data_IF_707864386133
#
_entry.id   IF_707864386133
#
_cell.length_a   1.000
_cell.length_b   1.000
_cell.length_c   1.000
_cell.angle_alpha   90.00
_cell.angle_beta   90.00
_cell.angle_gamma   90.00
#
_symmetry.space_group_name_H-M   'P 1'
#
loop_
_entity.id
_entity.type
_entity.pdbx_description
1 polymer ?
#
# COMPACT_ATOMS: atom_id res chain seq x y z
N UNK A 1 28.12 -2.19 -11.53
CA UNK A 1 27.22 -2.91 -10.82
C UNK A 1 26.34 -1.43 -10.55
N UNK A 2 26.99 -0.27 -9.85
CA UNK A 2 25.84 0.68 -9.34
C UNK A 2 25.68 1.65 -9.81
N UNK A 3 27.03 2.13 -10.99
CA UNK A 3 26.90 3.35 -12.31
C UNK A 3 27.32 4.92 -11.10
N UNK A 4 27.91 4.45 -10.35
CA UNK A 4 28.49 4.96 -9.16
C UNK A 4 29.65 5.58 -9.01
N UNK A 5 30.41 6.37 -8.34
CA UNK A 5 31.73 6.48 -8.08
C UNK A 5 31.51 5.70 -6.20
N UNK A 6 32.74 5.11 -6.04
CA UNK A 6 32.61 5.02 -4.45
C UNK A 6 34.25 5.39 -4.68
N UNK A 7 34.89 6.70 -4.00
CA UNK A 7 35.98 7.05 -4.35
C UNK A 7 36.59 7.75 -2.58
N UNK A 8 37.51 8.50 -2.62
CA UNK A 8 37.94 9.42 -1.84
C UNK A 8 37.29 10.87 -1.75
N UNK A 9 36.62 10.83 -2.87
CA UNK A 9 36.03 12.31 -3.56
C UNK A 9 34.28 12.08 -2.93
N UNK A 10 33.97 10.83 -3.43
CA UNK A 10 32.85 10.42 -3.22
C UNK A 10 32.64 9.34 -2.23
N UNK A 11 32.68 9.52 -0.86
CA UNK A 11 32.87 8.05 0.18
C UNK A 11 31.61 7.86 0.70
N UNK A 12 30.60 8.20 0.14
CA UNK A 12 29.19 7.38 0.42
C UNK A 12 29.04 6.74 -1.15
N UNK A 13 28.28 5.70 -0.93
CA UNK A 13 27.53 5.24 -1.94
C UNK A 13 26.05 4.59 -1.74
N UNK A 14 25.07 5.32 -1.98
CA UNK A 14 23.49 4.47 -1.72
C UNK A 14 23.13 4.46 -2.92
N UNK A 15 22.77 2.93 -3.47
CA UNK A 15 22.39 2.37 -4.82
C UNK A 15 22.01 1.17 -4.50
N UNK A 16 21.51 0.13 -5.99
CA UNK A 16 20.92 -0.89 -5.90
C UNK A 16 21.82 -1.92 -6.33
N UNK A 17 21.81 -3.02 -5.97
CA UNK A 17 22.64 -4.31 -6.31
C UNK A 17 21.52 -5.10 -7.31
N UNK A 18 21.28 -5.44 -8.59
CA UNK A 18 20.59 -6.41 -9.13
C UNK A 18 21.73 -7.39 -9.51
N UNK A 19 20.93 -8.82 -9.40
CA UNK A 19 22.14 -9.67 -9.52
C UNK A 19 20.25 -10.64 -10.61
N UNK A 20 20.66 -11.50 -11.14
CA UNK A 20 19.65 -12.54 -11.88
C UNK A 20 18.57 -13.17 -11.02
N UNK A 21 18.88 -13.49 -9.49
CA UNK A 21 17.94 -13.76 -8.83
C UNK A 21 18.23 -12.87 -7.54
N UNK A 22 18.63 -11.80 -7.40
CA UNK A 22 18.60 -11.31 -6.26
C UNK A 22 18.71 -9.77 -6.29
N UNK A 23 17.92 -9.10 -5.33
CA UNK A 23 17.69 -7.68 -5.49
C UNK A 23 17.83 -6.99 -4.02
N UNK A 24 19.21 -6.32 -4.17
CA UNK A 24 19.14 -5.39 -2.65
C UNK A 24 19.67 -3.38 -2.63
N UNK A 25 19.38 -3.10 -1.83
CA UNK A 25 19.45 -1.71 -1.89
C UNK A 25 21.00 -1.80 -1.25
N UNK A 26 22.16 -1.19 -1.51
CA UNK A 26 23.10 -1.35 -0.80
C UNK A 26 23.80 0.24 -0.27
N UNK A 27 24.23 0.89 1.10
CA UNK A 27 24.94 1.43 1.48
C UNK A 27 26.12 1.55 1.80
N UNK A 28 26.92 1.93 1.29
CA UNK A 28 28.50 1.87 1.56
C UNK A 28 29.09 3.15 1.83
N UNK A 29 30.32 2.82 2.91
CA UNK A 29 30.88 3.58 3.48
C UNK A 29 32.33 3.65 3.14
N UNK A 30 33.40 4.33 3.01
CA UNK A 30 34.31 4.61 2.43
C UNK A 30 35.58 5.77 3.33
N UNK A 31 36.81 5.83 3.41
CA UNK A 31 37.65 6.91 3.52
C UNK A 31 37.56 7.87 2.54
N UNK A 32 37.78 9.53 3.03
CA UNK A 32 37.53 9.96 4.44
C UNK A 32 36.82 9.22 5.72
N UNK A 33 35.42 9.26 5.16
CA UNK A 33 34.29 9.29 6.20
C UNK A 33 34.22 8.01 7.29
N UNK A 34 34.66 6.81 6.86
CA UNK A 34 35.10 5.94 7.57
C UNK A 34 36.18 5.64 7.48
N UNK A 35 36.91 6.19 8.95
CA UNK A 35 38.46 6.13 9.20
C UNK A 35 39.21 4.48 9.04
N UNK A 36 38.65 3.49 9.38
CA UNK A 36 38.18 1.92 9.33
C UNK A 36 38.47 1.37 8.23
N UNK A 37 38.40 2.05 7.35
CA UNK A 37 38.33 1.05 5.96
C UNK A 37 36.54 1.19 5.37
N UNK A 38 36.63 0.76 4.56
CA UNK A 38 35.00 -0.17 4.00
C UNK A 38 34.23 -0.32 4.65
N UNK A 39 32.65 0.40 4.51
CA UNK A 39 31.66 -0.50 5.60
C UNK A 39 30.59 -0.68 4.84
N UNK A 40 29.90 -1.81 4.80
CA UNK A 40 28.60 -2.08 3.82
C UNK A 40 27.26 -2.51 4.52
N UNK A 41 26.46 -2.17 4.48
CA UNK A 41 24.60 -2.56 4.68
C UNK A 41 24.30 -3.05 3.49
N UNK A 42 23.99 -4.23 3.21
CA UNK A 42 23.08 -4.54 2.43
C UNK A 42 21.26 -5.09 3.01
N UNK A 43 20.65 -4.59 2.05
CA UNK A 43 19.00 -4.88 2.49
C UNK A 43 18.72 -5.14 1.08
N UNK A 44 18.94 -7.20 1.56
CA UNK A 44 17.99 -7.87 0.38
C UNK A 44 16.51 -7.16 0.05
N UNK A 45 15.98 -7.58 -0.90
CA UNK A 45 14.36 -7.09 -1.40
C UNK A 45 14.20 -8.78 -1.93
N UNK A 46 12.53 -8.81 -1.22
CA UNK A 46 11.89 -9.88 -1.46
C UNK A 46 12.15 -10.00 -3.47
N UNK A 47 12.23 -10.79 -4.09
CA UNK A 47 11.61 -10.90 -5.84
C UNK A 47 10.49 -11.03 -6.05
N UNK A 48 9.32 -11.86 -4.96
CA UNK A 48 8.37 -11.60 -4.97
C UNK A 48 7.58 -10.27 -4.44
N UNK A 49 6.55 -10.19 -4.99
CA UNK A 49 5.64 -8.96 -4.58
C UNK A 49 4.92 -9.50 -2.90
N UNK A 50 5.41 -9.18 -2.04
CA UNK A 50 4.07 -9.07 -1.13
C UNK A 50 3.05 -8.77 -1.38
N UNK A 51 1.32 -9.92 -0.84
CA UNK A 51 0.23 -9.52 -1.37
C UNK A 51 -0.65 -9.69 -0.09
N UNK A 52 -1.43 -8.71 0.05
CA UNK A 52 -2.48 -8.87 1.27
C UNK A 52 -2.61 -10.42 1.71
N UNK A 53 -3.01 -11.31 1.49
CA UNK A 53 -2.97 -13.21 2.03
C UNK A 53 -1.87 -13.41 2.48
N UNK A 54 -0.35 -12.75 2.03
CA UNK A 54 0.39 -12.88 2.56
C UNK A 54 0.78 -11.75 4.04
N UNK A 55 0.25 -11.04 4.10
CA UNK A 55 0.43 -10.57 5.75
C UNK A 55 -0.63 -10.92 6.57
N UNK A 56 -1.61 -11.64 6.17
CA UNK A 56 -2.72 -12.24 6.93
C UNK A 56 -2.17 -13.07 7.25
N UNK A 57 -1.19 -14.19 6.87
CA UNK A 57 -0.50 -15.41 7.11
C UNK A 57 0.17 -14.79 7.87
N UNK A 58 1.04 -13.53 7.59
CA UNK A 58 2.25 -12.97 8.75
C UNK A 58 2.10 -12.47 10.30
N UNK A 59 0.15 -12.61 10.28
CA UNK A 59 -0.16 -11.42 11.24
C UNK A 59 0.07 -9.75 11.41
N UNK A 60 0.68 -9.43 10.46
CA UNK A 60 0.77 -8.65 9.93
C UNK A 60 -1.00 -7.30 9.61
N UNK A 61 -1.49 -7.71 8.88
CA UNK A 61 -3.19 -7.54 8.53
C UNK A 61 -4.16 -8.59 9.60
N UNK A 62 -5.21 -8.33 9.78
CA UNK A 62 -5.95 -8.57 9.66
C UNK A 62 -7.21 -8.95 8.60
N UNK A 63 -7.88 -10.30 8.17
CA UNK A 63 -8.67 -10.20 7.35
C UNK A 63 -9.71 -8.93 6.92
N UNK A 64 -10.23 -8.33 8.01
CA UNK A 64 -10.92 -7.11 7.80
C UNK A 64 -10.01 -5.93 7.21
N UNK A 65 -9.02 -6.10 8.21
CA UNK A 65 -8.22 -4.53 6.99
C UNK A 65 -7.67 -5.10 6.09
N UNK A 66 -7.54 -6.15 5.16
CA UNK A 66 -7.19 -6.40 3.94
C UNK A 66 -8.16 -5.98 3.33
N UNK A 67 -9.30 -6.75 3.95
CA UNK A 67 -10.77 -6.37 2.87
C UNK A 67 -11.06 -4.93 3.02
N UNK A 68 -10.98 -4.06 3.65
CA UNK A 68 -11.05 -2.47 4.07
C UNK A 68 -9.98 -1.57 2.88
N UNK A 69 -8.84 -2.39 3.17
CA UNK A 69 -7.67 -2.14 2.14
C UNK A 69 -7.88 -2.24 0.65
N UNK A 70 -8.52 -3.51 0.18
CA UNK A 70 -8.87 -3.77 -0.93
C UNK A 70 -10.15 -3.11 -1.16
N UNK A 71 -11.06 -2.25 -0.60
CA UNK A 71 -12.22 -1.48 -1.27
C UNK A 71 -12.03 0.11 -1.18
N UNK A 72 -10.79 0.46 -0.45
CA UNK A 72 -10.27 1.68 -0.37
C UNK A 72 -9.55 1.73 -1.67
N UNK A 73 -8.63 1.14 -2.44
CA UNK A 73 -8.44 0.95 -3.59
C UNK A 73 -8.98 1.00 -4.56
N UNK A 74 -10.11 -0.12 -4.43
CA UNK A 74 -10.86 0.25 -5.38
C UNK A 74 -11.93 1.61 -5.72
N UNK A 75 -12.18 2.01 -4.14
CA UNK A 75 -12.76 3.64 -3.82
C UNK A 75 -12.18 4.73 -4.58
N UNK A 76 -10.73 4.21 -4.99
CA UNK A 76 -10.06 5.03 -6.15
C UNK A 76 -9.04 6.35 -4.61
N UNK A 77 -8.61 6.02 -3.85
CA UNK A 77 -8.91 6.70 -2.69
C UNK A 77 -7.43 7.42 -2.39
N UNK A 78 -6.64 8.39 -1.94
CA UNK A 78 -5.70 8.99 -1.50
C UNK A 78 -4.87 8.55 -0.19
N UNK A 79 -4.03 7.56 -0.04
CA UNK A 79 -3.33 6.73 0.73
C UNK A 79 -1.83 7.03 1.24
N UNK A 80 -1.67 6.92 2.88
CA UNK A 80 -0.20 6.93 3.26
C UNK A 80 -0.24 5.73 4.16
N UNK A 81 0.89 5.19 3.43
CA UNK A 81 1.41 4.03 4.67
C UNK A 81 2.19 4.82 5.26
N UNK A 82 2.29 4.84 6.49
CA UNK A 82 3.14 5.45 7.83
C UNK A 82 3.63 4.18 8.41
N UNK A 83 4.86 4.79 9.15
CA UNK A 83 5.11 4.02 10.17
C UNK A 83 6.86 4.18 10.32
N UNK A 84 7.45 3.32 11.42
CA UNK A 84 8.29 3.65 11.74
C UNK A 84 9.41 2.44 10.58
N UNK A 85 10.92 3.45 11.20
CA UNK A 85 11.86 2.11 9.76
C UNK A 85 11.41 0.67 10.08
N UNK A 86 12.04 0.09 8.81
CA UNK A 86 11.53 -1.42 8.87
C UNK A 86 10.27 -2.02 8.81
N UNK A 87 9.37 -1.55 9.67
CA UNK A 87 7.43 -1.85 10.00
C UNK A 87 7.46 -2.11 8.54
N UNK A 88 7.61 -2.23 7.27
CA UNK A 88 6.95 -3.02 6.34
C UNK A 88 6.37 -2.17 5.34
N UNK A 89 6.57 -0.86 5.52
CA UNK A 89 5.76 0.18 4.79
C UNK A 89 5.81 -0.07 3.35
N UNK A 90 6.98 -0.09 2.60
CA UNK A 90 7.31 -0.49 1.32
C UNK A 90 6.84 -1.98 0.37
N UNK A 91 6.47 -2.89 1.79
CA UNK A 91 6.01 -3.55 0.85
C UNK A 91 4.76 -4.28 1.25
N UNK A 92 3.97 -3.23 2.12
CA UNK A 92 2.65 -2.98 2.22
C UNK A 92 2.05 -2.08 1.41
N UNK A 93 3.17 -1.08 0.49
CA UNK A 93 2.94 -0.80 -0.74
C UNK A 93 2.74 -1.29 -1.92
N UNK A 94 3.74 -2.34 -1.69
CA UNK A 94 3.78 -2.82 -3.00
C UNK A 94 2.78 -4.30 -3.22
N UNK A 95 2.06 -4.69 -1.63
CA UNK A 95 0.88 -5.85 -1.83
C UNK A 95 -0.45 -4.59 -2.29
N UNK A 96 -0.34 -3.54 -2.24
CA UNK A 96 -1.33 -2.93 -2.36
C UNK A 96 -1.44 -2.62 -3.84
N UNK A 97 -0.77 -2.27 -4.61
CA UNK A 97 -0.24 -2.68 -6.21
C UNK A 97 -1.17 -3.71 -6.64
N UNK A 98 -0.80 -5.15 -6.05
CA UNK A 98 -1.83 -5.93 -6.31
C UNK A 98 -3.45 -6.43 -6.25
N UNK A 99 -4.02 -5.11 -5.76
CA UNK A 99 -4.82 -4.90 -5.03
C UNK A 99 -5.70 -3.86 -6.19
N UNK A 100 -4.55 -3.44 -7.25
CA UNK A 100 -5.09 -2.25 -8.06
C UNK A 100 -5.59 -3.15 -9.54
N UNK A 101 -6.62 -2.91 -10.02
CA UNK A 101 -7.48 -3.26 -10.93
C UNK A 101 -6.28 -3.56 -12.64
N UNK A 102 -6.25 -4.45 -13.09
CA UNK A 102 -4.95 -4.55 -14.57
C UNK A 102 -5.54 -3.54 -15.66
N UNK A 103 -6.72 -3.28 -15.61
CA UNK A 103 -7.05 -1.88 -16.35
C UNK A 103 -6.79 -0.66 -16.41
N UNK A 104 -5.89 -0.25 -14.99
CA UNK A 104 -5.90 0.88 -14.55
C UNK A 104 -4.35 0.72 -15.13
N UNK A 105 -3.49 2.31 -15.42
CA UNK A 105 -2.31 2.16 -15.80
C UNK A 105 -1.82 3.09 -14.02
N UNK A 106 -0.85 2.29 -13.70
CA UNK A 106 -0.20 2.47 -13.34
C UNK A 106 1.28 3.36 -13.12
N UNK A 107 1.92 4.60 -12.61
CA UNK A 107 2.73 5.21 -12.47
C UNK A 107 3.37 5.03 -11.28
N UNK A 108 4.54 4.72 -10.98
CA UNK A 108 5.58 4.63 -9.99
C UNK A 108 6.79 5.64 -10.13
N UNK A 109 6.66 6.25 -9.30
CA UNK A 109 7.65 7.46 -8.53
C UNK A 109 9.00 7.13 -7.44
N UNK A 110 9.62 6.97 -7.41
CA UNK A 110 11.06 5.86 -7.12
C UNK A 110 12.72 6.70 -6.69
N UNK A 111 13.21 7.24 -5.78
CA UNK A 111 14.32 7.57 -5.94
C UNK A 111 15.64 5.85 -5.56
N UNK A 112 14.61 5.15 -5.45
CA UNK A 112 15.94 3.98 -5.12
C UNK A 112 14.20 2.90 -5.38
N UNK A 113 14.47 1.75 -6.36
CA UNK A 113 13.68 0.74 -7.05
C UNK A 113 13.11 -0.16 -6.28
N UNK A 114 12.47 -0.07 -5.66
CA UNK A 114 12.23 -1.12 -3.95
C UNK A 114 10.93 -1.60 -4.57
N UNK A 115 9.67 -1.36 -5.56
CA UNK A 115 8.56 -1.62 -5.84
C UNK A 115 8.67 -2.88 -6.76
N UNK A 116 7.70 -3.40 -6.31
CA UNK A 116 7.98 -5.34 -7.80
C UNK A 116 7.60 -4.84 -8.62
N UNK A 117 7.97 -3.75 -9.63
CA UNK A 117 7.55 -3.59 -10.97
C UNK A 117 7.67 -4.25 -12.19
N UNK A 118 8.54 -5.23 -12.20
CA UNK A 118 9.02 -6.13 -13.30
C UNK A 118 8.33 -7.47 -13.01
N UNK A 119 8.13 -7.77 -12.00
CA UNK A 119 7.07 -9.22 -12.02
C UNK A 119 5.46 -8.57 -11.94
N UNK A 120 4.77 -7.33 -11.48
CA UNK A 120 3.37 -7.22 -11.77
C UNK A 120 3.54 -7.04 -13.12
N UNK A 121 4.50 -6.12 -14.31
CA UNK A 121 4.79 -6.31 -15.50
C UNK A 121 4.21 -7.32 -15.98
N UNK A 122 4.95 -8.77 -15.66
CA UNK A 122 5.06 -9.82 -15.80
C UNK A 122 3.28 -10.51 -15.72
N UNK A 123 2.97 -10.25 -14.79
CA UNK A 123 1.62 -10.60 -14.81
C UNK A 123 0.14 -9.62 -15.44
N UNK A 124 0.89 -8.92 -16.41
CA UNK A 124 -0.27 -8.03 -17.40
C UNK A 124 -0.39 -6.34 -16.25
N UNK A 125 0.60 -6.07 -15.90
CA UNK A 125 -0.05 -4.57 -15.04
C UNK A 125 0.70 -3.42 -16.23
N UNK A 126 -0.19 -2.41 -16.48
CA UNK A 126 0.34 -1.67 -17.04
C UNK A 126 1.07 -0.50 -16.24
N UNK A 127 2.05 -0.45 -15.73
CA UNK A 127 3.15 0.53 -15.12
C UNK A 127 4.08 1.16 -15.76
N UNK A 128 3.97 2.51 -15.74
CA UNK A 128 5.43 3.24 -15.67
C UNK A 128 5.92 3.48 -14.68
N UNK A 129 7.36 2.85 -14.28
CA UNK A 129 8.37 3.20 -13.06
C UNK A 129 9.41 4.10 -13.89
N UNK A 130 8.65 5.64 -12.62
CA UNK A 130 9.97 6.48 -13.15
C UNK A 130 11.04 6.22 -11.77
N UNK A 131 12.19 6.59 -12.04
CA UNK A 131 13.38 6.83 -10.98
C UNK A 131 13.71 8.29 -11.05
N UNK A 132 13.77 8.28 -9.72
CA UNK A 132 14.11 10.08 -9.50
C UNK A 132 15.41 10.31 -8.51
N UNK A 133 15.94 11.26 -8.38
CA UNK A 133 17.44 11.78 -7.94
C UNK A 133 16.89 11.22 -6.42
N UNK A 134 18.22 11.00 -6.20
CA UNK A 134 18.24 10.60 -4.62
C UNK A 134 18.54 11.42 -3.89
N UNK A 135 18.28 11.75 -2.43
CA UNK A 135 18.23 13.06 -1.83
C UNK A 135 19.63 13.03 -1.62
N UNK A 136 20.44 11.73 -1.55
CA UNK A 136 21.72 11.77 -0.47
C UNK A 136 22.81 12.06 -1.43
N UNK A 137 22.76 10.84 -2.57
CA UNK A 137 24.11 11.17 -3.40
C UNK A 137 23.45 11.62 -5.36
N UNK A 138 22.04 12.13 -5.18
CA UNK A 138 21.90 12.17 -6.35
C UNK A 138 22.66 13.29 -7.45
N UNK A 139 22.83 13.19 -8.75
CA UNK A 139 23.36 13.89 -9.75
C UNK A 139 22.55 15.35 -10.12
N UNK A 140 23.29 16.18 -11.09
CA UNK A 140 22.71 17.07 -11.68
C UNK A 140 21.75 16.81 -12.66
N UNK A 141 21.91 15.66 -13.25
CA UNK A 141 20.94 14.82 -14.73
C UNK A 141 20.24 14.10 -14.30
N UNK A 142 20.24 13.97 -12.69
CA UNK A 142 18.77 13.27 -12.36
C UNK A 142 17.72 13.89 -11.97
N UNK A 143 16.12 13.71 -12.96
CA UNK A 143 15.50 13.91 -12.73
C UNK A 143 15.05 14.10 -10.85
N UNK A 144 14.20 15.90 -10.69
CA UNK A 144 13.99 15.91 -9.33
C UNK A 144 12.45 15.13 -9.46
N UNK A 145 12.39 14.79 -8.24
CA UNK A 145 11.09 13.78 -7.68
C UNK A 145 9.65 14.79 -7.64
N UNK A 146 9.46 15.98 -7.43
CA UNK A 146 8.38 17.19 -8.07
C UNK A 146 8.09 17.28 -9.33
N UNK A 147 9.08 17.48 -10.22
CA UNK A 147 9.21 17.17 -11.68
C UNK A 147 8.99 15.81 -12.41
N UNK A 148 9.41 14.90 -11.45
CA UNK A 148 8.37 13.53 -12.20
C UNK A 148 6.89 13.88 -11.82
N UNK A 149 6.54 13.59 -10.61
CA UNK A 149 5.03 13.61 -10.57
C UNK A 149 4.38 14.94 -11.08
N UNK A 150 4.95 16.05 -11.16
CA UNK A 150 3.99 16.84 -12.69
C UNK A 150 4.17 16.64 -14.08
N UNK A 151 5.24 15.52 -13.66
CA UNK A 151 4.86 14.83 -15.36
C UNK A 151 3.87 13.59 -15.61
N UNK A 152 3.77 13.03 -14.34
CA UNK A 152 2.88 12.27 -14.09
C UNK A 152 1.53 12.77 -14.66
N UNK A 153 1.49 13.47 -13.94
CA UNK A 153 -0.28 14.26 -14.26
C UNK A 153 -0.50 14.60 -15.33
N UNK A 154 0.55 14.80 -16.21
CA UNK A 154 -0.20 14.58 -18.41
C UNK A 154 -0.02 13.30 -18.85
N UNK A 155 0.27 12.37 -17.94
CA UNK A 155 0.18 10.85 -18.69
C UNK A 155 -1.40 10.46 -18.83
N UNK A 156 -2.15 10.86 -18.24
CA UNK A 156 -3.81 11.02 -18.35
C UNK A 156 -4.10 10.04 -16.77
N UNK A 157 -5.14 9.58 -16.65
CA UNK A 157 -5.75 8.95 -15.66
C UNK A 157 -5.11 7.78 -15.10
N UNK A 158 -4.14 7.62 -14.12
CA UNK A 158 -3.36 6.70 -13.66
C UNK A 158 -3.57 6.81 -12.22
N UNK A 159 -3.34 5.33 -11.48
CA UNK A 159 -2.63 5.35 -10.22
C UNK A 159 -1.24 6.09 -9.74
N UNK A 160 -0.84 6.91 -9.21
CA UNK A 160 -0.15 7.39 -8.46
C UNK A 160 0.85 6.58 -7.22
N UNK A 161 1.91 6.15 -7.30
CA UNK A 161 2.28 5.26 -6.44
C UNK A 161 4.07 6.35 -6.09
N UNK A 162 4.24 6.56 -4.91
CA UNK A 162 5.21 7.21 -4.49
C UNK A 162 6.20 6.29 -3.46
N UNK A 163 7.01 5.78 -3.68
CA UNK A 163 8.15 5.42 -2.96
C UNK A 163 8.32 5.46 -1.72
N UNK A 164 8.65 6.73 -1.24
CA UNK A 164 8.65 7.47 0.13
C UNK A 164 8.94 8.76 -0.24
N UNK A 165 7.94 9.43 0.55
CA UNK A 165 7.69 11.10 0.69
C UNK A 165 9.14 11.13 1.64
N UNK A 166 9.37 12.53 1.47
CA UNK A 166 10.60 13.00 2.00
C UNK A 166 11.03 13.98 1.84
N UNK A 167 10.89 15.25 0.72
CA UNK A 167 11.26 16.15 0.52
C UNK A 167 10.26 16.92 -0.72
N UNK A 168 10.81 17.54 -1.12
CA UNK A 168 10.22 18.42 -2.30
C UNK A 168 9.01 17.79 -2.88
N UNK A 169 8.75 16.69 -2.91
CA UNK A 169 7.66 15.78 -4.21
C UNK A 169 6.64 16.18 -3.22
N UNK A 170 6.25 16.34 -2.11
CA UNK A 170 5.45 16.28 -1.36
C UNK A 170 4.70 17.42 -1.34
N UNK A 171 4.94 18.50 -1.85
CA UNK A 171 3.97 19.59 -2.06
C UNK A 171 3.50 19.30 -3.55
N UNK A 172 4.42 18.88 -4.71
CA UNK A 172 3.52 18.72 -5.97
C UNK A 172 2.77 16.86 -5.62
N UNK A 173 2.39 16.33 -4.73
CA UNK A 173 1.80 15.58 -4.68
C UNK A 173 0.34 15.56 -4.01
N UNK A 174 0.68 16.44 -2.57
CA UNK A 174 -0.41 17.22 -2.67
C UNK A 174 -1.68 18.41 -3.29
N UNK A 175 -0.61 18.74 -4.10
CA UNK A 175 -1.31 19.98 -4.98
C UNK A 175 -2.24 18.97 -6.01
N UNK A 176 -1.32 17.75 -6.72
CA UNK A 176 -2.46 16.99 -7.38
C UNK A 176 -3.26 16.23 -6.86
N UNK A 177 -2.96 15.82 -5.29
CA UNK A 177 -4.11 14.94 -4.84
C UNK A 177 -5.69 15.86 -4.81
N UNK A 178 -4.98 17.79 -4.30
CA UNK A 178 -5.95 18.43 -3.95
C UNK A 178 -6.74 18.91 -5.32
N UNK A 179 -6.18 18.98 -6.81
CA UNK A 179 -6.98 19.61 -7.87
C UNK A 179 -7.76 18.82 -8.62
N UNK A 180 -7.46 17.05 -7.75
CA UNK A 180 -8.49 15.72 -8.32
C UNK A 180 -7.59 15.53 -10.23
N UNK A 181 -6.50 15.82 -9.93
CA UNK A 181 -5.43 15.65 -11.26
C UNK A 181 -5.63 14.08 -11.27
N UNK A 182 -5.87 13.31 -10.29
CA UNK A 182 -5.46 11.72 -10.59
C UNK A 182 -6.89 10.98 -10.18
N UNK A 183 -7.27 9.96 -10.98
CA UNK A 183 -8.66 9.89 -11.28
C UNK A 183 -8.70 8.10 -10.47
N UNK A 184 -7.76 8.02 -10.25
CA UNK A 184 -7.46 6.89 -9.64
C UNK A 184 -6.92 6.80 -8.05
N UNK A 185 -6.47 5.70 -7.61
CA UNK A 185 -5.72 5.77 -6.12
C UNK A 185 -3.99 6.59 -6.41
N UNK A 186 -4.00 7.23 -5.14
CA UNK A 186 -2.51 7.76 -4.97
C UNK A 186 -2.16 7.32 -3.00
N UNK A 187 -0.93 6.46 -3.69
CA UNK A 187 -0.45 6.21 -2.55
C UNK A 187 1.01 6.15 -2.78
N UNK A 188 1.54 6.34 -0.98
CA UNK A 188 3.03 6.61 -0.69
C UNK A 188 3.25 6.29 0.55
N UNK A 189 4.49 6.05 1.09
CA UNK A 189 4.93 6.04 2.23
C UNK A 189 5.92 6.82 2.33
N UNK A 190 5.56 6.97 4.25
CA UNK A 190 5.83 8.34 4.72
C UNK A 190 6.21 7.72 6.41
N UNK A 191 7.50 8.48 6.92
CA UNK A 191 7.63 8.39 8.23
C UNK A 191 6.66 8.91 9.24
N UNK A 192 6.48 8.29 10.46
CA UNK A 192 5.32 8.53 10.77
C UNK A 192 4.61 7.53 12.10
N UNK A 193 4.55 7.37 12.81
CA UNK A 193 4.12 6.43 14.25
C UNK A 193 2.94 6.45 14.56
N UNK A 194 2.21 7.65 14.02
CA UNK A 194 0.75 7.77 14.24
C UNK A 194 -0.07 8.87 13.28
N UNK A 195 -1.44 9.06 13.23
CA UNK A 195 -1.58 10.30 12.25
C UNK A 195 -1.17 11.58 12.44
N UNK A 196 -1.24 12.12 13.88
CA UNK A 196 -0.53 13.47 14.36
C UNK A 196 0.77 13.52 13.88
N UNK A 197 1.33 12.30 14.07
CA UNK A 197 3.23 12.58 13.77
C UNK A 197 3.69 12.73 12.37
N UNK A 198 2.21 11.82 10.92
CA UNK A 198 2.01 12.43 9.31
C UNK A 198 1.92 13.60 9.31
N UNK A 199 0.86 14.30 10.13
CA UNK A 199 0.70 15.14 9.85
C UNK A 199 1.55 16.71 9.98
N UNK A 200 2.20 16.73 10.93
CA UNK A 200 2.97 17.54 11.90
C UNK A 200 4.39 17.02 10.82
N UNK A 201 4.55 16.19 10.53
CA UNK A 201 5.84 16.03 9.46
C UNK A 201 5.40 16.90 7.95
N UNK A 202 4.30 16.22 7.38
CA UNK A 202 3.63 16.98 6.04
C UNK A 202 3.95 18.27 6.19
N UNK A 203 3.25 19.06 6.93
CA UNK A 203 3.20 20.62 7.19
C UNK A 203 3.86 21.44 7.70
N UNK A 204 5.00 20.46 8.74
CA UNK A 204 5.90 21.47 9.55
C UNK A 204 7.48 20.79 8.70
N UNK A 205 7.26 20.14 8.90
CA UNK A 205 8.63 19.61 8.13
C UNK A 205 8.72 19.87 6.32
N UNK A 206 7.67 19.37 5.67
CA UNK A 206 7.66 18.72 4.46
C UNK A 206 7.17 20.01 3.80
N UNK A 207 6.24 21.06 4.85
CA UNK A 207 6.22 22.73 4.05
C UNK A 207 4.70 22.64 3.34
N UNK A 208 3.98 21.54 3.21
CA UNK A 208 2.88 21.43 2.60
C UNK A 208 1.48 21.92 3.62
N UNK A 209 1.03 23.19 2.88
CA UNK A 209 -0.46 24.03 3.64
C UNK A 209 -1.06 22.98 4.35
N UNK A 210 -1.47 23.31 5.85
CA UNK A 210 -2.67 22.27 6.20
C UNK A 210 -3.86 22.13 5.50
N UNK A 211 -4.33 23.01 4.88
CA UNK A 211 -5.73 22.80 3.80
C UNK A 211 -5.04 22.12 2.63
N UNK A 212 -4.37 21.68 2.23
CA UNK A 212 -3.64 20.70 1.20
C UNK A 212 -3.37 19.46 2.01
N UNK A 213 -3.12 18.88 2.89
CA UNK A 213 -3.10 17.76 3.85
C UNK A 213 -4.17 17.24 3.90
N UNK A 214 -5.85 17.99 3.77
CA UNK A 214 -6.87 17.64 3.51
C UNK A 214 -6.96 16.54 2.91
N UNK A 215 -6.47 16.50 1.75
CA UNK A 215 -6.53 15.82 0.02
C UNK A 215 -5.91 14.55 0.51
N UNK A 216 -5.47 13.97 1.97
CA UNK A 216 -5.09 12.78 2.38
C UNK A 216 -6.48 12.16 3.03
N UNK A 217 -6.97 11.00 2.55
CA UNK A 217 -7.73 10.37 2.61
C UNK A 217 -8.09 9.37 4.08
N UNK A 218 -6.95 8.43 3.65
CA UNK A 218 -6.42 7.41 5.10
C UNK A 218 -4.93 7.42 5.43
N UNK A 219 -4.69 7.03 6.42
CA UNK A 219 -3.51 7.02 6.92
C UNK A 219 -3.29 5.66 7.55
N UNK A 220 -2.43 4.43 7.17
CA UNK A 220 -2.36 3.28 7.43
C UNK A 220 -0.88 3.27 8.27
N UNK A 221 -0.75 3.02 9.73
CA UNK A 221 -0.12 3.24 10.13
C UNK A 221 1.00 1.41 10.67
N UNK A 222 1.89 1.41 10.23
CA UNK A 222 2.79 -0.16 10.77
C UNK A 222 3.77 0.11 11.48
N UNK A 223 3.87 -0.68 11.86
CA UNK A 223 5.00 -0.30 13.52
C UNK A 223 5.30 -1.82 13.97
N UNK A 224 6.59 -1.70 14.56
CA UNK A 224 7.09 -2.84 15.04
C UNK A 224 6.89 -3.06 16.32
N UNK A 225 6.25 -4.65 16.85
CA UNK A 225 5.60 -4.29 18.56
C UNK A 225 6.81 -5.20 18.90
N UNK A 226 7.20 -5.37 19.64
CA UNK A 226 8.67 -5.82 20.55
C UNK A 226 7.52 -6.70 21.86
N UNK A 227 8.30 -7.95 22.04
CA UNK A 227 8.20 -8.82 22.84
C UNK A 227 8.62 -8.44 24.52
N UNK A 228 7.77 -8.88 25.04
CA UNK A 228 8.01 -8.39 26.39
C UNK A 228 9.54 -8.06 26.68
N UNK A 229 10.67 -9.55 26.59
CA UNK A 229 11.95 -10.14 26.28
C UNK A 229 12.80 -9.14 25.80
N UNK A 230 12.15 -7.93 24.83
CA UNK A 230 12.83 -7.61 23.87
C UNK A 230 13.63 -8.09 22.56
N UNK A 231 13.45 -9.94 22.34
CA UNK A 231 14.31 -10.62 21.67
C UNK A 231 12.92 -10.72 20.40
N UNK A 232 12.24 -10.56 20.36
CA UNK A 232 11.16 -10.70 19.18
C UNK A 232 10.45 -9.71 18.89
N UNK A 233 10.88 -9.27 17.25
CA UNK A 233 10.28 -8.26 16.77
C UNK A 233 9.14 -8.61 15.77
N UNK A 234 7.93 -8.14 15.92
CA UNK A 234 6.91 -8.40 15.11
C UNK A 234 6.57 -7.22 14.34
N UNK A 235 6.06 -7.45 13.28
CA UNK A 235 5.45 -5.79 12.53
C UNK A 235 4.12 -6.57 13.00
N UNK A 236 3.06 -5.43 12.27
CA UNK A 236 1.83 -4.60 12.75
C UNK A 236 1.32 -3.87 12.04
N UNK A 237 0.37 -3.83 11.19
CA UNK A 237 -0.41 -2.39 10.92
C UNK A 237 -1.32 -2.09 12.69
N UNK A 238 -1.10 -0.96 13.08
CA UNK A 238 -1.20 -0.57 14.16
C UNK A 238 -2.58 -0.14 14.14
N UNK A 239 -2.68 0.98 12.98
CA UNK A 239 -4.23 1.93 13.01
C UNK A 239 -4.32 1.94 11.56
N UNK A 240 -5.67 2.45 11.33
CA UNK A 240 -5.78 2.68 10.08
C UNK A 240 -7.14 3.94 10.50
N UNK A 241 -6.92 5.06 9.83
CA UNK A 241 -7.73 6.56 10.38
C UNK A 241 -7.67 6.87 8.98
N UNK A 242 -9.01 7.46 8.99
CA UNK A 242 -9.61 8.71 7.71
C UNK A 242 -9.19 9.62 8.77
N UNK A 243 -8.55 10.38 7.62
CA UNK A 243 -8.42 12.34 8.06
C UNK A 243 -9.77 13.24 7.57
N UNK A 244 -10.50 13.76 8.16
CA UNK A 244 -11.66 14.54 8.26
C UNK A 244 -11.42 15.89 7.81
N UNK A 245 -12.32 16.26 7.60
CA UNK A 245 -11.91 17.45 6.16
C UNK A 245 -12.80 18.57 6.91
N UNK A 246 -13.06 18.97 8.19
CA UNK A 246 -13.85 19.85 9.01
C UNK A 246 -12.88 20.74 10.07
N UNK A 247 -11.47 20.38 10.67
CA UNK A 247 -11.23 20.92 11.38
C UNK A 247 -9.97 21.97 10.48
N UNK A 248 -9.84 23.14 11.36
CA UNK A 248 -9.33 24.42 10.91
C UNK A 248 -8.03 24.37 10.78
N UNK A 249 -7.41 24.04 12.44
CA UNK A 249 -6.29 24.30 12.53
C UNK A 249 -5.28 23.21 13.13
N UNK A 250 -5.94 22.30 14.09
CA UNK A 250 -5.26 21.33 14.90
C UNK A 250 -6.18 20.38 14.44
N UNK A 251 -5.91 19.13 13.78
CA UNK A 251 -6.55 17.73 13.71
C UNK A 251 -6.48 17.04 14.80
N UNK A 252 -5.62 17.12 16.18
CA UNK A 252 -5.45 16.43 16.52
C UNK A 252 -6.85 17.29 17.79
N UNK A 253 -6.72 17.87 18.40
CA UNK A 253 -7.55 19.08 18.91
C UNK A 253 -9.09 18.94 18.44
N UNK A 254 -9.25 19.39 17.10
CA UNK A 254 -10.35 19.07 16.53
C UNK A 254 -10.77 18.12 15.71
N UNK A 255 -10.82 16.92 16.64
CA UNK A 255 -11.07 15.33 15.79
C UNK A 255 -10.80 15.63 14.24
N UNK A 256 -10.09 15.93 13.57
CA UNK A 256 -9.37 15.51 11.89
C UNK A 256 -9.62 14.49 11.96
N UNK A 257 -8.96 13.45 13.17
CA UNK A 257 -9.12 12.12 12.87
C UNK A 257 -9.34 11.28 13.02
N UNK A 258 -10.10 10.14 12.48
CA UNK A 258 -10.95 8.98 12.89
C UNK A 258 -11.00 7.71 12.80
N UNK A 259 -10.35 6.95 13.71
CA UNK A 259 -9.52 5.74 13.86
C UNK A 259 -10.84 4.54 13.26
N UNK A 260 -10.80 3.89 12.21
CA UNK A 260 -11.19 2.94 11.88
C UNK A 260 -11.00 1.44 12.12
N UNK A 261 -9.68 1.11 12.37
CA UNK A 261 -8.98 0.38 13.01
C UNK A 261 -7.82 0.58 14.01
N UNK A 262 -8.37 -0.02 14.85
CA UNK A 262 -7.11 -0.22 15.96
C UNK A 262 -5.99 -1.02 16.66
N UNK A 263 -5.03 -1.59 16.93
CA UNK A 263 -3.95 -2.37 17.56
C UNK A 263 -4.89 -2.51 18.45
N UNK A 264 -5.10 -3.81 18.70
CA UNK A 264 -5.04 -4.53 20.61
C UNK A 264 -4.57 -5.27 21.12
N UNK A 265 -3.12 -4.27 21.78
CA UNK A 265 -2.15 -5.12 22.23
C UNK A 265 -2.26 -6.89 22.93
N UNK A 266 -3.46 -6.51 23.75
CA UNK A 266 -4.10 -7.33 24.66
C UNK A 266 -4.62 -8.89 24.13
N UNK A 267 -4.60 -8.97 23.04
CA UNK A 267 -5.01 -10.15 21.94
C UNK A 267 -4.60 -10.51 20.36
N UNK A 268 -3.04 -9.40 20.28
CA UNK A 268 -2.38 -8.92 19.16
C UNK A 268 -3.07 -9.18 17.76
N UNK A 269 -4.17 -8.36 18.08
CA UNK A 269 -5.35 -8.21 16.42
C UNK A 269 -5.52 -6.50 16.66
N UNK A 270 -6.03 -6.48 15.18
CA UNK A 270 -6.37 -5.03 14.87
C UNK A 270 -7.73 -5.00 14.69
N UNK A 271 -8.41 -4.62 15.69
CA UNK A 271 -9.79 -4.75 15.96
C UNK A 271 -10.27 -3.43 15.12
N UNK A 272 -11.70 -3.56 15.10
CA UNK A 272 -12.74 -2.70 14.16
C UNK A 272 -13.44 -1.37 15.33
N UNK A 273 -13.27 -0.47 14.86
CA UNK A 273 -13.63 0.33 16.24
C UNK A 273 -15.02 0.85 15.45
N UNK A 274 -15.69 1.48 16.32
CA UNK A 274 -17.38 1.64 16.18
C UNK A 274 -17.60 2.36 14.84
N UNK A 275 -16.52 4.03 15.10
CA UNK A 275 -16.44 4.87 13.49
C UNK A 275 -16.84 3.67 12.03
N UNK A 276 -16.26 2.85 12.56
CA UNK A 276 -16.19 1.85 11.18
C UNK A 276 -17.28 0.88 10.88
N UNK A 277 -17.34 0.69 12.29
CA UNK A 277 -19.01 -0.87 12.36
C UNK A 277 -19.65 0.08 12.30
N UNK A 278 -20.48 0.94 12.72
CA UNK A 278 -21.87 1.88 13.00
C UNK A 278 -21.70 2.75 11.24
N UNK A 279 -20.71 2.59 10.89
CA UNK A 279 -20.58 3.33 9.66
C UNK A 279 -20.20 4.80 9.12
N UNK A 280 -19.83 5.26 10.43
CA UNK A 280 -19.74 7.00 10.71
C UNK A 280 -18.44 7.23 10.30
N UNK A 281 -17.74 6.47 9.00
CA UNK A 281 -16.40 6.81 8.39
C UNK A 281 -17.16 8.28 6.95
N UNK A 282 -16.45 8.96 7.04
CA UNK A 282 -16.97 10.01 6.12
C UNK A 282 -15.85 9.72 4.63
N UNK A 283 -15.14 8.91 4.68
CA UNK A 283 -14.70 8.36 3.16
C UNK A 283 -15.37 7.32 2.28
N UNK A 284 -15.70 6.40 3.72
CA UNK A 284 -16.32 4.96 3.24
C UNK A 284 -18.31 5.45 2.74
N UNK A 285 -18.53 6.34 2.95
CA UNK A 285 -19.84 7.01 2.61
C UNK A 285 -19.58 7.50 1.50
N UNK A 286 -18.05 8.64 1.19
CA UNK A 286 -18.21 9.07 0.09
C UNK A 286 -17.61 8.30 -1.08
N UNK A 287 -17.33 6.73 -0.82
CA UNK A 287 -17.48 5.80 -1.82
C UNK A 287 -19.02 5.58 -2.28
N UNK A 288 -19.51 5.13 -1.09
CA UNK A 288 -20.67 4.71 -1.14
C UNK A 288 -21.50 5.14 -2.29
N UNK A 289 -21.64 6.52 -1.84
CA UNK A 289 -22.86 7.39 -2.62
C UNK A 289 -22.13 7.57 -3.92
N UNK A 290 -20.84 7.10 -4.40
CA UNK A 290 -21.15 7.44 -5.91
C UNK A 290 -21.01 5.51 -6.40
N UNK A 291 -22.08 5.12 -5.71
CA UNK A 291 -21.81 3.54 -6.33
C UNK A 291 -23.52 3.63 -6.10
N UNK A 292 -24.36 3.16 -7.01
CA UNK A 292 -26.03 3.21 -7.17
C UNK A 292 -26.52 2.20 -6.22
N UNK A 293 -25.65 1.19 -5.83
CA UNK A 293 -26.12 0.12 -5.32
C UNK A 293 -26.06 0.57 -3.85
N UNK A 294 -24.95 1.22 -3.53
CA UNK A 294 -24.59 1.40 -1.81
C UNK A 294 -24.91 2.73 -1.35
N UNK A 295 -25.53 3.73 -2.41
CA UNK A 295 -25.85 5.21 -1.62
C UNK A 295 -27.15 4.98 -0.56
N UNK A 296 -26.72 5.68 0.30
CA UNK A 296 -27.59 5.19 1.94
C UNK A 296 -27.42 3.97 2.54
N UNK A 297 -27.06 3.21 1.55
CA UNK A 297 -27.23 1.85 2.24
C UNK A 297 -25.64 1.37 2.94
N UNK A 298 -25.48 1.28 3.95
CA UNK A 298 -23.92 0.96 4.82
C UNK A 298 -24.08 -0.42 5.06
N UNK A 299 -25.42 -1.06 5.26
CA UNK A 299 -24.79 -3.33 5.51
C UNK A 299 -24.37 -3.43 3.48
N UNK A 300 -24.62 -2.55 2.26
CA UNK A 300 -24.58 -3.11 1.65
C UNK A 300 -22.96 -2.94 1.09
N UNK A 301 -22.53 -1.81 1.74
CA UNK A 301 -21.00 -1.33 1.81
C UNK A 301 -20.27 -2.52 2.68
N UNK A 302 -21.14 -2.13 4.05
CA UNK A 302 -20.41 -3.10 4.93
C UNK A 302 -19.70 -4.76 4.50
N UNK A 303 -21.28 -5.00 3.60
CA UNK A 303 -21.20 -6.40 3.56
C UNK A 303 -20.39 -6.49 2.11
N UNK A 304 -19.43 -5.92 1.38
CA UNK A 304 -18.54 -5.69 0.48
C UNK A 304 -17.66 -5.95 0.85
N UNK A 305 -17.01 -5.12 2.11
CA UNK A 305 -16.07 -5.39 2.86
C UNK A 305 -16.19 -6.49 3.60
N UNK A 306 -16.66 -6.99 4.04
CA UNK A 306 -16.63 -8.80 4.68
C UNK A 306 -16.45 -9.20 4.02
N UNK A 307 -17.33 -8.88 2.59
CA UNK A 307 -16.59 -10.38 1.30
C UNK A 307 -15.42 -10.35 0.62
N UNK A 308 -14.57 -9.12 0.55
CA UNK A 308 -13.73 -9.04 0.15
C UNK A 308 -12.40 -9.55 1.34
N UNK A 309 -12.67 -9.51 2.88
CA UNK A 309 -12.09 -10.30 3.74
C UNK A 309 -12.38 -11.70 3.99
N UNK A 310 -13.35 -11.59 3.69
CA UNK A 310 -13.29 -13.32 3.79
C UNK A 310 -12.97 -14.01 2.50
N UNK A 311 -12.65 -13.65 1.12
CA UNK A 311 -12.10 -13.80 -0.22
C UNK A 311 -10.67 -13.94 0.39
N UNK A 312 -9.87 -12.73 0.79
CA UNK A 312 -8.15 -12.88 1.68
C UNK A 312 -8.26 -13.98 2.21
N UNK A 313 -9.08 -14.48 3.61
CA UNK A 313 -8.79 -15.40 4.08
C UNK A 313 -9.30 -16.66 3.60
N UNK A 314 -9.82 -16.92 2.84
CA UNK A 314 -9.97 -18.29 2.08
C UNK A 314 -8.90 -18.70 1.14
N UNK A 315 -8.06 -17.49 0.66
CA UNK A 315 -6.91 -17.55 -0.23
C UNK A 315 -5.45 -18.18 0.92
N UNK A 316 -5.62 -17.59 2.15
CA UNK A 316 -4.68 -18.19 3.07
C UNK A 316 -5.04 -19.69 3.29
N UNK A 317 -6.74 -19.69 3.50
CA UNK A 317 -7.07 -21.33 4.25
C UNK A 317 -7.23 -22.19 3.08
N UNK A 318 -7.09 -21.82 2.01
CA UNK A 318 -6.27 -22.85 0.90
C UNK A 318 -5.12 -23.08 0.81
N UNK A 319 -4.03 -22.36 0.92
CA UNK A 319 -2.59 -22.27 1.05
C UNK A 319 -2.27 -23.45 1.97
N UNK A 320 -2.90 -23.11 3.18
CA UNK A 320 -2.54 -23.97 4.54
C UNK A 320 -2.66 -25.35 4.46
N UNK A 321 -4.10 -25.39 3.75
CA UNK A 321 -4.84 -26.91 3.35
C UNK A 321 -4.08 -27.61 2.40
N UNK A 322 -3.91 -27.39 1.23
CA UNK A 322 -3.18 -27.59 0.74
C UNK A 322 -1.25 -27.68 0.96
N UNK A 323 -1.01 -27.03 1.81
CA UNK A 323 0.10 -26.67 2.32
C UNK A 323 1.45 -26.16 0.71
N UNK A 324 0.85 -25.51 -0.22
CA UNK A 324 1.33 -24.64 -1.25
C UNK A 324 0.64 -23.03 -1.00
N UNK A 325 2.31 -22.33 -0.95
CA UNK A 325 2.83 -21.24 -0.56
C UNK A 325 1.91 -20.34 -1.84
N UNK A 326 2.17 -20.69 -3.10
CA UNK A 326 1.86 -20.18 -4.43
C UNK A 326 0.73 -19.47 -4.33
N UNK A 327 -0.36 -20.31 -3.81
CA UNK A 327 -2.23 -19.67 -3.83
C UNK A 327 -1.81 -17.73 -2.82
N UNK A 328 -0.73 -17.53 -2.15
CA UNK A 328 -0.62 -16.60 -1.42
C UNK A 328 0.27 -15.58 -2.40
N UNK A 329 0.92 -16.02 -3.34
CA UNK A 329 1.59 -14.97 -4.26
C UNK A 329 0.78 -14.28 -5.67
N UNK A 330 1.57 -13.05 -5.89
CA UNK A 330 0.74 -12.60 -6.36
C UNK A 330 0.02 -12.98 -8.02
N UNK A 331 0.76 -13.75 -8.36
CA UNK A 331 0.20 -14.72 -9.57
C UNK A 331 -1.09 -15.11 -9.39
N UNK A 332 -1.47 -16.07 -8.62
CA UNK A 332 -2.56 -16.64 -7.80
C UNK A 332 -3.46 -15.14 -7.42
N UNK A 333 -3.26 -14.18 -6.86
CA UNK A 333 -3.92 -13.27 -5.87
C UNK A 333 -4.45 -12.45 -7.01
N UNK A 334 -3.74 -12.15 -8.09
CA UNK A 334 -3.97 -11.33 -8.99
C UNK A 334 -5.49 -12.02 -9.85
N UNK A 335 -5.13 -13.33 -9.62
CA UNK A 335 -6.51 -14.11 -10.27
C UNK A 335 -7.94 -14.02 -9.80
N UNK A 336 -6.97 -14.71 -8.64
CA UNK A 336 -8.16 -14.03 -7.34
C UNK A 336 -8.88 -13.03 -7.46
N UNK A 337 -8.71 -11.60 -7.69
CA UNK A 337 -9.18 -10.48 -7.63
C UNK A 337 -9.99 -9.90 -9.14
N UNK A 338 -9.37 -10.47 -10.00
CA UNK A 338 -9.78 -10.55 -11.38
C UNK A 338 -11.31 -11.09 -11.06
N UNK A 339 -11.11 -12.67 -10.82
CA UNK A 339 -12.54 -13.68 -10.91
C UNK A 339 -13.24 -12.62 -9.97
N UNK A 340 -13.21 -12.32 -8.27
CA UNK A 340 -13.82 -11.29 -7.93
C UNK A 340 -14.68 -10.28 -8.20
N UNK A 341 -13.91 -9.34 -9.51
CA UNK A 341 -14.48 -8.10 -9.66
C UNK A 341 -15.61 -8.54 -11.01
N UNK A 342 -15.21 -9.61 -11.79
CA UNK A 342 -15.65 -10.50 -13.12
C UNK A 342 -17.37 -11.23 -12.57
N UNK A 343 -17.03 -11.82 -11.02
CA UNK A 343 -18.33 -12.35 -10.61
C UNK A 343 -19.25 -11.38 -10.14
N UNK A 344 -18.57 -10.36 -9.22
CA UNK A 344 -19.34 -8.85 -9.20
C UNK A 344 -20.76 -8.34 -10.02
N UNK A 345 -19.70 -8.31 -10.90
CA UNK A 345 -20.03 -7.34 -11.68
C UNK A 345 -21.20 -8.78 -12.86
N UNK A 346 -21.30 -9.59 -13.10
CA UNK A 346 -22.05 -10.70 -13.18
C UNK A 346 -23.18 -11.01 -12.44
N UNK A 347 -23.10 -11.10 -11.45
CA UNK A 347 -23.74 -11.16 -10.10
C UNK A 347 -25.19 -9.78 -10.07
N UNK A 348 -24.05 -8.68 -10.34
CA UNK A 348 -25.41 -7.24 -10.51
C UNK A 348 -25.93 -7.58 -11.56
N UNK A 349 -25.20 -7.70 -12.76
CA UNK A 349 -26.53 -7.96 -14.08
C UNK A 349 -27.70 -8.75 -14.00
N UNK A 350 -27.19 -10.00 -13.28
CA UNK A 350 -28.44 -10.84 -13.08
C UNK A 350 -29.79 -10.55 -12.36
N UNK A 351 -29.37 -9.87 -11.17
CA UNK A 351 -30.12 -9.69 -9.58
C UNK A 351 -30.47 -8.13 -9.61
N UNK A 352 -29.46 -7.37 -10.21
CA UNK A 352 -29.60 -5.95 -10.25
C UNK A 352 -28.36 -5.28 -8.95
N UNK A 353 -28.09 -6.26 -8.10
CA UNK A 353 -27.32 -5.34 -7.01
C UNK A 353 -26.04 -6.59 -6.90
N UNK A 354 -25.08 -6.25 -6.62
CA UNK A 354 -24.14 -6.92 -6.33
C UNK A 354 -24.32 -7.67 -4.58
N UNK A 355 -24.94 -8.97 -4.59
CA UNK A 355 -25.20 -9.90 -3.74
C UNK A 355 -24.36 -10.29 -2.80
N UNK A 356 -23.61 -10.70 -2.09
CA UNK A 356 -22.18 -10.47 -0.95
C UNK A 356 -22.33 -11.97 -1.15
N UNK A 357 -23.20 -12.86 -0.48
CA UNK A 357 -23.40 -14.33 -0.36
C UNK A 357 -23.09 -15.39 -1.72
N UNK A 358 -23.91 -14.38 -2.63
CA UNK A 358 -23.69 -15.42 -4.12
C UNK A 358 -22.22 -15.02 -4.96
N UNK A 359 -21.70 -13.84 -5.11
CA UNK A 359 -20.52 -13.76 -5.36
C UNK A 359 -19.67 -14.36 -4.37
N UNK A 360 -19.53 -14.67 -3.41
CA UNK A 360 -18.89 -15.24 -2.18
C UNK A 360 -19.43 -16.99 -2.96
N UNK A 361 -19.88 -17.59 -2.76
CA UNK A 361 -20.94 -18.88 -3.35
C UNK A 361 -19.64 -19.27 -4.38
N UNK A 362 -19.89 -18.25 -5.42
CA UNK A 362 -19.42 -18.70 -6.86
C UNK A 362 -18.29 -18.39 -7.02
N UNK A 363 -17.63 -16.97 -6.06
CA UNK A 363 -15.82 -17.44 -6.02
C UNK A 363 -15.38 -18.50 -5.72
N UNK A 364 -16.03 -19.33 -4.74
CA UNK A 364 -15.65 -20.39 -3.59
C UNK A 364 -15.22 -21.31 -4.73
N UNK A 365 -16.55 -21.74 -5.37
CA UNK A 365 -16.48 -22.84 -6.29
C UNK A 365 -15.61 -22.41 -7.14
N UNK A 366 -15.30 -21.30 -7.66
CA UNK A 366 -13.91 -21.40 -9.17
C UNK A 366 -12.33 -21.32 -7.78
N UNK A 367 -12.17 -21.08 -6.84
CA UNK A 367 -11.44 -21.23 -5.87
C UNK A 367 -11.22 -22.96 -5.76
N UNK A 368 -12.14 -23.45 -5.43
CA UNK A 368 -11.70 -25.56 -5.30
C UNK A 368 -11.44 -25.56 -6.36
N UNK A 369 -11.98 -25.13 -7.66
CA UNK A 369 -11.85 -25.54 -9.07
C UNK A 369 -10.27 -25.53 -9.36
N UNK A 370 -9.77 -24.49 -9.05
CA UNK A 370 -8.32 -24.37 -9.22
C UNK A 370 -7.41 -24.95 -8.14
N UNK A 371 -7.78 -25.13 -7.04
CA UNK A 371 -7.02 -25.87 -5.95
C UNK A 371 -7.39 -27.52 -6.56
N UNK A 372 -7.98 -27.92 -6.94
CA UNK A 372 -8.05 -29.22 -7.68
C UNK A 372 -7.33 -29.32 -9.16
N UNK A 373 -7.09 -28.49 -9.87
CA UNK A 373 -6.41 -28.44 -11.24
C UNK A 373 -4.92 -28.30 -10.77
N UNK A 374 -4.29 -27.72 -9.58
CA UNK A 374 -3.27 -27.57 -9.11
C UNK A 374 -2.51 -28.99 -8.54
N UNK A 375 -3.37 -29.61 -7.47
CA UNK A 375 -3.36 -31.32 -7.56
C UNK A 375 -3.50 -31.75 -8.40
N UNK A 376 -3.82 -31.62 -9.65
CA UNK A 376 -3.63 -33.02 -11.03
C UNK A 376 -2.24 -32.49 -11.31
N UNK A 377 -1.90 -30.95 -11.92
CA UNK A 377 -0.92 -31.10 -12.06
C UNK A 377 0.91 -31.29 -11.70
N UNK A 378 0.75 -31.67 -10.24
CA UNK A 378 1.35 -31.61 -9.25
C UNK A 378 1.92 -32.93 -8.76
#
# INVERSE_FOLDING_TARGET
>A
ISGRPLDEANPVLDSELILPHARARVAALQRPLSPSGFSFAFRRHRDKSWTLPLFIKSKMLTPLAAGLISFLIDGARTMLVAGTRSAGKTSLLGAMLVEIARNNRIITSEDTLELPVAQLRALGYDILSMKTRSVITGTESEIAADQAIRTALRLGDSALIVGEIRSTEALALWEAMRVGALAKVVAGTIHGDSPYSVFDRVVNDLKVPKTSFKATDIILIANTITSPSGMERMRRLTQVSEVRKFWTDDPLLEKGFADLLTYNAKNDTLDATDVLVEGESEIIKAIGSRVREWSGNWDAIWGNIELRAKIKQAIVDAADKTKDPDFMEAGFVVKANDEFHKLSSLVAEEVGYTDPKRVYSEWESWLKAEIKSKVREA
#
